data_IF_233235230688
#
_entry.id   IF_233235230688
#
_cell.length_a   1.000
_cell.length_b   1.000
_cell.length_c   1.000
_cell.angle_alpha   90.00
_cell.angle_beta   90.00
_cell.angle_gamma   90.00
#
_symmetry.space_group_name_H-M   'P 1'
#
loop_
_entity.id
_entity.type
_entity.pdbx_description
1 polymer ?
#
# COMPACT_ATOMS: atom_id res chain seq x y z
N UNK A 1 15.26 0.26 -23.58
CA UNK A 1 15.46 0.93 -22.31
C UNK A 1 13.74 0.56 -21.88
N UNK A 2 13.02 0.47 -20.67
CA UNK A 2 11.51 -0.04 -20.52
C UNK A 2 11.09 1.47 -19.71
N UNK A 3 10.69 2.24 -20.90
CA UNK A 3 10.20 3.39 -20.04
C UNK A 3 8.67 3.21 -18.98
N UNK A 4 9.43 3.39 -17.49
CA UNK A 4 8.31 3.29 -16.78
C UNK A 4 8.24 3.83 -15.60
N UNK A 5 6.76 4.33 -15.35
CA UNK A 5 7.10 6.04 -14.38
C UNK A 5 7.44 5.24 -12.85
N UNK A 6 7.38 4.33 -12.36
CA UNK A 6 7.36 3.85 -11.33
C UNK A 6 9.13 2.91 -10.98
N UNK A 7 10.26 3.69 -11.01
CA UNK A 7 11.41 3.12 -10.63
C UNK A 7 11.58 2.08 -9.33
N UNK A 8 11.44 1.83 -8.88
CA UNK A 8 11.48 1.16 -7.23
C UNK A 8 11.94 -0.70 -8.18
N UNK A 9 12.66 -1.32 -7.40
CA UNK A 9 13.16 -2.65 -7.52
C UNK A 9 12.25 -3.39 -8.09
N UNK A 10 12.47 -4.49 -9.00
CA UNK A 10 11.46 -5.19 -9.65
C UNK A 10 10.74 -6.23 -8.20
N UNK A 11 11.32 -6.67 -7.92
CA UNK A 11 10.51 -7.65 -6.27
C UNK A 11 9.83 -6.74 -5.22
N UNK A 12 10.19 -5.53 -5.28
CA UNK A 12 9.18 -5.00 -4.65
C UNK A 12 8.06 -4.48 -4.96
N UNK A 13 7.86 -4.63 -6.27
CA UNK A 13 7.23 -4.64 -7.39
C UNK A 13 6.00 -5.18 -7.53
N UNK A 14 6.82 -6.37 -7.45
CA UNK A 14 6.38 -7.87 -7.13
C UNK A 14 5.49 -7.92 -6.14
N UNK A 15 6.10 -7.82 -4.87
CA UNK A 15 5.78 -7.93 -3.39
C UNK A 15 4.25 -7.13 -3.21
N UNK A 16 4.47 -6.11 -3.45
CA UNK A 16 3.58 -4.89 -3.37
C UNK A 16 2.45 -5.40 -4.25
N UNK A 17 2.54 -5.85 -5.88
CA UNK A 17 1.23 -6.45 -6.51
C UNK A 17 0.92 -7.47 -5.79
N UNK A 18 1.51 -8.66 -5.79
CA UNK A 18 1.18 -9.52 -5.00
C UNK A 18 0.06 -9.55 -3.57
N UNK A 19 0.61 -8.35 -3.02
CA UNK A 19 0.01 -8.26 -1.67
C UNK A 19 -1.19 -7.56 -1.70
N UNK A 20 -1.46 -6.63 -2.74
CA UNK A 20 -2.96 -5.65 -3.39
C UNK A 20 -3.82 -6.91 -3.78
N UNK A 21 -3.21 -7.98 -5.12
CA UNK A 21 -3.97 -8.84 -5.32
C UNK A 21 -4.55 -9.65 -4.13
N UNK A 22 -3.84 -10.11 -3.07
CA UNK A 22 -4.67 -10.85 -1.76
C UNK A 22 -5.30 -10.08 -0.96
N UNK A 23 -5.08 -9.09 -1.18
CA UNK A 23 -6.31 -8.17 -0.11
C UNK A 23 -7.55 -8.40 -1.25
N UNK A 24 -7.40 -7.97 -2.38
CA UNK A 24 -8.44 -8.02 -3.19
C UNK A 24 -9.19 -9.55 -3.18
N UNK A 25 -8.36 -10.50 -3.91
CA UNK A 25 -8.55 -11.94 -4.05
C UNK A 25 -9.18 -12.60 -2.28
N UNK A 26 -8.92 -12.36 -1.42
CA UNK A 26 -9.33 -13.01 -0.13
C UNK A 26 -9.91 -11.88 0.72
N UNK A 27 -9.66 -11.06 0.54
CA UNK A 27 -10.02 -9.79 1.96
C UNK A 27 -11.37 -8.92 1.14
N UNK A 28 -11.84 -9.02 0.02
CA UNK A 28 -12.25 -8.30 -0.59
C UNK A 28 -12.26 -6.61 -0.09
N UNK A 29 -10.90 -6.65 -0.45
CA UNK A 29 -10.29 -5.15 0.17
C UNK A 29 -10.22 -4.12 -1.59
N UNK A 30 -9.65 -3.02 -1.32
CA UNK A 30 -9.23 -2.17 -1.82
C UNK A 30 -7.90 -2.13 -2.91
N UNK A 31 -8.15 -2.55 -4.51
CA UNK A 31 -6.94 -2.48 -5.00
C UNK A 31 -5.38 -1.89 -5.15
N UNK A 32 -5.22 -0.61 -4.56
CA UNK A 32 -4.33 0.07 -4.25
C UNK A 32 -4.13 -0.14 -2.90
N UNK A 33 -4.64 -0.55 -2.03
CA UNK A 33 -4.42 -0.87 -0.27
C UNK A 33 -3.69 -2.35 -0.37
N UNK A 34 -2.91 -2.67 0.24
CA UNK A 34 -2.26 -4.04 0.46
C UNK A 34 -2.47 -4.26 1.62
N UNK A 35 -2.61 -5.71 1.66
CA UNK A 35 -3.39 -6.41 2.99
C UNK A 35 -2.28 -5.94 4.28
N UNK A 36 -1.12 -5.66 4.69
CA UNK A 36 -0.57 -5.68 5.17
C UNK A 36 -0.82 -3.83 5.87
N UNK A 37 -1.22 -3.02 4.85
CA UNK A 37 -1.40 -1.90 5.14
C UNK A 37 -2.50 -1.64 5.65
N UNK A 38 -3.77 -2.24 5.08
CA UNK A 38 -5.34 -2.58 5.35
C UNK A 38 -5.18 -3.25 6.67
N UNK A 39 -4.34 -4.15 7.72
CA UNK A 39 -4.17 -4.59 8.95
C UNK A 39 -4.08 -3.70 9.84
N UNK A 40 -2.72 -3.02 9.56
CA UNK A 40 -2.67 -1.64 10.34
C UNK A 40 -3.74 -0.50 10.47
N UNK A 41 -4.12 -0.02 9.38
CA UNK A 41 -5.54 1.00 9.35
C UNK A 41 -6.67 0.54 10.19
N UNK A 42 -6.82 -0.99 10.20
CA UNK A 42 -8.26 -1.68 11.01
C UNK A 42 -7.95 -1.61 12.46
N UNK A 43 -6.70 -1.44 12.59
CA UNK A 43 -6.00 -1.68 14.08
C UNK A 43 -5.75 -0.59 14.82
N UNK A 44 -5.02 0.39 14.23
CA UNK A 44 -4.49 1.66 14.49
C UNK A 44 -5.71 3.04 14.30
N UNK A 45 -6.59 3.06 13.31
CA UNK A 45 -7.32 3.94 12.88
C UNK A 45 -8.49 3.58 13.21
N UNK A 46 -9.15 2.56 13.65
CA UNK A 46 -10.34 2.18 13.96
C UNK A 46 -11.07 2.41 15.29
N UNK A 47 -11.93 2.51 15.70
CA UNK A 47 -12.13 2.10 17.27
C UNK A 47 -13.84 1.87 17.03
N UNK A 48 -13.91 0.63 17.81
CA UNK A 48 -13.33 -0.54 17.79
C UNK A 48 -12.74 -1.39 16.57
N UNK A 49 -11.10 -1.64 17.34
CA UNK A 49 -10.32 -2.36 16.22
C UNK A 49 -11.13 -3.27 16.09
N UNK A 50 -11.09 -4.48 14.86
CA UNK A 50 -11.46 -5.40 14.37
C UNK A 50 -10.32 -6.46 14.71
N UNK A 51 -10.94 -7.58 15.36
CA UNK A 51 -9.76 -8.35 15.97
C UNK A 51 -9.19 -9.76 14.70
N UNK A 52 -9.78 -9.55 13.88
CA UNK A 52 -9.69 -10.24 12.84
C UNK A 52 -8.20 -9.58 11.85
N UNK A 53 -8.51 -8.40 12.13
CA UNK A 53 -6.65 -7.42 11.53
C UNK A 53 -5.70 -7.67 12.21
N UNK A 54 -6.25 -7.71 13.82
CA UNK A 54 -5.11 -8.45 14.71
C UNK A 54 -4.67 -9.22 14.14
N UNK A 55 -5.06 -10.38 14.49
CA UNK A 55 -4.26 -11.16 13.67
C UNK A 55 -3.40 -11.42 12.41
N UNK A 56 -4.23 -10.94 11.77
CA UNK A 56 -2.95 -10.23 9.87
C UNK A 56 -2.20 -9.94 9.99
N UNK A 57 -2.13 -8.60 11.54
CA UNK A 57 -1.16 -7.85 11.72
C UNK A 57 0.48 -8.59 12.65
N UNK A 58 -0.31 -8.80 13.47
CA UNK A 58 0.35 -10.11 14.54
C UNK A 58 1.12 -11.13 13.40
N UNK A 59 0.45 -11.94 11.97
CA UNK A 59 1.31 -13.11 11.47
C UNK A 59 2.64 -12.02 10.28
N UNK A 60 1.80 -11.02 9.94
CA UNK A 60 2.51 -10.04 8.88
C UNK A 60 3.28 -9.38 9.45
N UNK A 61 3.50 -9.18 10.58
CA UNK A 61 5.24 -8.66 11.91
C UNK A 61 5.59 -9.79 12.22
N UNK A 62 5.42 -10.84 12.39
CA UNK A 62 6.10 -11.92 12.76
C UNK A 62 6.72 -12.21 11.61
N UNK A 63 6.36 -12.57 10.57
CA UNK A 63 6.49 -13.05 8.93
C UNK A 63 7.76 -11.94 8.50
N UNK A 64 7.97 -11.08 8.72
CA UNK A 64 8.57 -9.63 8.41
C UNK A 64 9.66 -9.29 9.37
N UNK A 65 9.14 -9.42 10.42
CA UNK A 65 10.48 -9.24 11.36
C UNK A 65 11.99 -9.18 11.38
N UNK A 66 12.85 -10.37 10.48
CA UNK A 66 13.76 -10.15 10.12
C UNK A 66 14.13 -8.92 9.56
N UNK A 67 13.15 -8.71 8.29
CA UNK A 67 13.37 -7.35 7.68
C UNK A 67 12.94 -5.82 8.45
N UNK A 68 12.30 -5.89 8.51
CA UNK A 68 11.09 -4.90 9.57
C UNK A 68 11.72 -4.28 11.15
N UNK A 69 11.35 -5.37 11.74
CA UNK A 69 11.69 -5.19 13.25
C UNK A 69 10.30 -4.76 13.88
N UNK A 70 9.09 -5.66 13.47
CA UNK A 70 8.20 -5.15 13.55
C UNK A 70 7.02 -4.07 13.17
N UNK A 71 7.77 -2.73 12.22
CA UNK A 71 7.05 -2.01 11.70
C UNK A 71 6.36 -2.20 10.29
N UNK A 72 6.53 -3.42 9.99
CA UNK A 72 6.21 -4.04 8.55
C UNK A 72 4.26 -3.41 8.29
N UNK A 73 3.88 -3.61 8.86
CA UNK A 73 1.93 -3.14 8.48
C UNK A 73 2.10 -1.58 8.50
N UNK A 74 2.79 -1.09 9.09
CA UNK A 74 2.45 0.58 9.52
C UNK A 74 3.47 1.22 8.24
N UNK A 75 4.61 0.52 7.91
CA UNK A 75 5.43 0.89 6.68
C UNK A 75 4.51 0.49 5.67
N UNK A 76 4.09 -0.12 4.99
CA UNK A 76 3.07 -0.76 4.47
C UNK A 76 2.27 0.43 3.64
N UNK A 77 1.24 0.60 4.88
CA UNK A 77 0.25 2.03 5.17
C UNK A 77 0.63 2.83 4.70
N UNK A 78 1.67 3.53 4.97
CA UNK A 78 2.26 4.66 4.79
C UNK A 78 2.86 4.66 3.18
N UNK A 79 3.16 3.46 3.09
CA UNK A 79 3.65 3.95 1.65
C UNK A 79 2.46 3.85 0.81
N UNK A 80 1.63 2.90 1.03
CA UNK A 80 0.42 2.86 0.45
C UNK A 80 -0.44 4.28 0.11
N UNK A 81 -0.42 5.12 0.99
CA UNK A 81 -0.58 6.47 1.08
C UNK A 81 0.08 7.27 -0.01
N UNK A 82 1.59 7.14 0.80
CA UNK A 82 2.59 7.82 -0.08
C UNK A 82 2.55 7.50 -1.95
N UNK A 83 1.99 6.43 -2.17
CA UNK A 83 2.36 6.08 -3.83
C UNK A 83 0.33 6.79 -4.42
N UNK A 84 -0.29 6.34 -3.45
CA UNK A 84 -1.59 7.22 -3.88
C UNK A 84 -1.24 8.52 -3.77
N UNK A 85 -1.00 9.26 -2.76
CA UNK A 85 -0.68 11.28 -3.11
C UNK A 85 0.51 11.65 -4.36
N UNK A 86 1.71 10.42 -4.55
CA UNK A 86 2.20 10.91 -5.84
C UNK A 86 1.39 10.57 -7.29
N UNK A 87 0.67 9.72 -7.10
CA UNK A 87 -0.42 9.48 -8.10
C UNK A 87 -1.23 10.73 -8.58
N UNK A 88 -1.92 11.25 -7.56
CA UNK A 88 -2.81 12.49 -7.60
C UNK A 88 -2.02 13.79 -7.87
N UNK A 89 -0.96 13.91 -7.25
CA UNK A 89 -0.55 15.13 -7.57
C UNK A 89 0.03 15.01 -8.78
N UNK A 90 0.57 13.88 -9.50
CA UNK A 90 0.76 13.53 -10.65
C UNK A 90 -0.40 14.30 -11.58
N UNK A 91 -1.56 13.56 -11.30
CA UNK A 91 -3.03 13.74 -12.38
C UNK A 91 -3.15 15.34 -12.12
N UNK A 92 -2.55 15.99 -11.12
CA UNK A 92 -3.12 17.51 -11.00
C UNK A 92 -2.23 18.07 -11.48
N UNK A 93 -0.98 17.83 -11.68
CA UNK A 93 0.31 18.22 -12.72
C UNK A 93 -0.23 18.07 -14.19
N UNK A 94 -0.95 16.95 -14.61
CA UNK A 94 -0.93 16.71 -15.79
C UNK A 94 -2.70 17.76 -16.52
N UNK A 95 -3.53 18.04 -15.27
CA UNK A 95 -4.41 18.83 -15.52
C UNK A 95 -4.23 20.15 -15.69
N UNK A 96 -3.16 20.62 -14.84
CA UNK A 96 -2.68 22.32 -15.62
C UNK A 96 -2.08 22.38 -16.67
N UNK A 97 -0.84 21.12 -17.11
CA UNK A 97 -0.65 21.53 -18.57
C UNK A 97 -1.13 21.22 -19.64
N UNK A 98 -2.52 20.73 -19.29
CA UNK A 98 -3.51 20.18 -20.16
C UNK A 98 -4.74 21.58 -20.51
N UNK A 99 -4.67 22.36 -19.36
CA UNK A 99 -5.30 23.60 -19.16
C UNK A 99 -4.42 24.61 -19.72
N UNK A 100 -3.57 24.67 -19.76
CA UNK A 100 -2.23 25.92 -20.04
C UNK A 100 -1.80 25.66 -22.14
N UNK A 101 -2.61 24.57 -22.34
CA UNK A 101 -2.52 24.14 -23.52
C UNK A 101 -3.74 24.42 -24.76
N UNK A 102 -5.23 24.97 -24.23
CA UNK A 102 -5.70 25.32 -24.65
C UNK A 102 -6.35 26.56 -24.68
#
# INVERSE_FOLDING_TARGET
>A
MIDRWDTRPYLQRLGDATSQWVNVALANGMPDESLSGRAWRNTALRSPPRWQWRIVRTLAEVLFWPIDQGQHCRRAFEQDLARAGRRAAAADNLTYLYKDNR
#
